data_IF_112051830723
#
_entry.id   IF_112051830723
#
_cell.length_a   1.000
_cell.length_b   1.000
_cell.length_c   1.000
_cell.angle_alpha   90.00
_cell.angle_beta   90.00
_cell.angle_gamma   90.00
#
_symmetry.space_group_name_H-M   'P 1'
#
loop_
_entity.id
_entity.type
_entity.pdbx_description
1 polymer ?
#
# COMPACT_ATOMS: atom_id res chain seq x y z
N UNK A 1 -40.88 -18.01 -85.25
CA UNK A 1 -41.68 -17.98 -84.15
C UNK A 1 -40.24 -17.50 -83.42
N UNK A 2 -40.50 -16.32 -83.18
CA UNK A 2 -39.35 -15.34 -82.28
C UNK A 2 -39.44 -15.40 -80.52
N UNK A 3 -38.80 -15.70 -79.86
CA UNK A 3 -39.49 -15.89 -78.77
C UNK A 3 -38.92 -14.26 -77.67
N UNK A 4 -39.07 -13.36 -76.79
CA UNK A 4 -38.76 -12.00 -76.05
C UNK A 4 -37.77 -12.56 -75.28
N UNK A 5 -37.19 -11.09 -74.64
CA UNK A 5 -36.48 -10.72 -73.83
C UNK A 5 -36.92 -10.79 -72.49
N UNK A 6 -35.42 -10.58 -71.65
CA UNK A 6 -35.58 -10.29 -70.24
C UNK A 6 -34.14 -9.85 -70.05
N UNK A 7 -34.02 -8.86 -69.42
CA UNK A 7 -33.20 -7.88 -69.00
C UNK A 7 -32.93 -8.55 -67.11
N UNK A 8 -31.33 -8.83 -66.52
CA UNK A 8 -31.48 -8.81 -65.35
C UNK A 8 -30.62 -8.00 -64.95
N UNK A 9 -30.67 -6.84 -63.75
CA UNK A 9 -29.68 -5.70 -62.90
C UNK A 9 -28.54 -6.39 -62.32
N UNK A 10 -27.56 -5.85 -62.03
CA UNK A 10 -26.59 -6.01 -61.08
C UNK A 10 -26.98 -5.92 -59.97
N UNK A 11 -26.00 -6.75 -58.96
CA UNK A 11 -26.02 -6.27 -57.19
C UNK A 11 -24.37 -6.21 -56.89
N UNK A 12 -24.08 -5.22 -56.75
CA UNK A 12 -22.97 -4.86 -55.93
C UNK A 12 -23.52 -5.42 -54.50
N UNK A 13 -22.40 -6.64 -54.14
CA UNK A 13 -22.23 -6.54 -52.28
C UNK A 13 -20.91 -6.26 -51.89
N UNK A 14 -20.96 -5.22 -51.52
CA UNK A 14 -19.77 -4.91 -50.49
C UNK A 14 -19.81 -5.52 -49.20
N UNK A 15 -18.92 -6.39 -48.71
CA UNK A 15 -19.13 -7.18 -47.43
C UNK A 15 -17.49 -5.66 -46.50
N UNK A 16 -18.30 -5.59 -45.77
CA UNK A 16 -17.75 -4.74 -44.27
C UNK A 16 -17.37 -5.75 -43.32
N UNK A 17 -16.25 -6.09 -43.31
CA UNK A 17 -15.47 -6.82 -42.25
C UNK A 17 -15.46 -5.96 -41.06
N UNK A 18 -16.33 -6.28 -39.79
CA UNK A 18 -15.61 -5.37 -38.87
C UNK A 18 -15.04 -6.25 -37.78
N UNK A 19 -13.79 -5.70 -37.48
CA UNK A 19 -12.79 -6.47 -36.75
C UNK A 19 -13.36 -6.17 -35.47
N UNK A 20 -13.68 -7.22 -34.85
CA UNK A 20 -14.33 -6.95 -32.98
C UNK A 20 -12.61 -7.08 -32.36
N UNK A 21 -12.16 -5.87 -31.86
CA UNK A 21 -11.50 -5.85 -30.75
C UNK A 21 -11.30 -6.43 -29.88
N UNK A 22 -11.25 -7.80 -29.13
CA UNK A 22 -11.43 -8.48 -28.29
C UNK A 22 -10.55 -7.38 -26.87
N UNK A 23 -11.05 -6.82 -26.46
CA UNK A 23 -10.83 -6.69 -25.06
C UNK A 23 -10.24 -7.28 -23.93
N UNK A 24 -9.01 -7.77 -24.45
CA UNK A 24 -7.82 -8.63 -23.60
C UNK A 24 -7.83 -8.23 -21.84
N UNK A 25 -8.99 -8.55 -20.67
CA UNK A 25 -9.01 -8.47 -19.76
C UNK A 25 -7.45 -8.59 -18.91
N UNK A 26 -7.17 -7.17 -18.58
CA UNK A 26 -5.95 -6.98 -17.83
C UNK A 26 -5.68 -8.08 -16.75
N UNK A 27 -4.60 -8.95 -16.51
CA UNK A 27 -4.71 -9.82 -15.17
C UNK A 27 -4.73 -9.45 -14.21
N UNK A 28 -5.11 -10.39 -13.61
CA UNK A 28 -5.65 -9.98 -11.85
C UNK A 28 -4.35 -9.29 -11.20
N UNK A 29 -4.56 -8.32 -10.31
CA UNK A 29 -3.55 -8.41 -9.46
C UNK A 29 -2.83 -9.84 -8.45
N UNK A 30 -1.61 -9.46 -8.18
CA UNK A 30 -1.05 -10.71 -7.91
C UNK A 30 -0.82 -10.07 -6.25
N UNK A 31 -0.31 -9.14 -6.44
CA UNK A 31 -0.55 -8.18 -4.91
C UNK A 31 -1.26 -7.36 -4.28
N UNK A 32 -1.56 -7.40 -3.23
CA UNK A 32 -2.47 -6.67 -2.43
C UNK A 32 -2.13 -6.23 -1.00
N UNK A 33 -2.76 -4.64 -0.67
CA UNK A 33 -2.68 -4.44 0.60
C UNK A 33 -3.34 -3.69 1.06
N UNK A 34 -3.50 -3.19 2.58
CA UNK A 34 -4.61 -2.81 3.44
C UNK A 34 -4.46 -1.22 3.21
N UNK A 35 -5.55 -0.76 3.62
CA UNK A 35 -5.26 0.84 3.94
C UNK A 35 -4.34 0.93 5.24
N UNK A 36 -3.88 1.79 5.51
CA UNK A 36 -3.06 2.30 6.34
C UNK A 36 -1.59 1.24 6.75
N UNK A 37 -1.60 0.23 5.22
CA UNK A 37 -0.47 -0.46 5.27
C UNK A 37 -0.04 -1.59 6.32
N UNK A 38 -1.58 -1.97 6.91
CA UNK A 38 -1.28 -3.09 8.01
C UNK A 38 -1.57 -4.51 7.60
N UNK A 39 -1.50 -4.76 6.53
CA UNK A 39 -1.36 -5.93 5.87
C UNK A 39 -1.36 -5.68 4.47
N UNK A 40 -0.53 -7.13 3.98
CA UNK A 40 0.08 -7.15 2.62
C UNK A 40 -0.41 -8.92 2.80
N UNK A 41 -1.29 -8.66 1.42
CA UNK A 41 -1.52 -10.35 0.56
C UNK A 41 -0.48 -10.51 -0.85
N UNK A 42 -0.44 -11.39 -1.11
CA UNK A 42 0.41 -12.05 -2.50
C UNK A 42 -0.25 -12.91 -2.83
N UNK A 43 0.18 -13.45 -3.86
CA UNK A 43 -0.36 -14.51 -5.15
C UNK A 43 0.30 -15.13 -5.92
N UNK A 44 1.58 -16.10 -5.94
CA UNK A 44 2.43 -16.93 -6.96
C UNK A 44 1.97 -18.52 -7.50
N UNK A 45 0.81 -17.60 -8.56
CA UNK A 45 0.50 -18.95 -8.90
C UNK A 45 -0.60 -19.39 -8.04
N UNK A 46 -0.72 -21.20 -7.47
CA UNK A 46 -1.71 -21.58 -6.75
C UNK A 46 -1.32 -21.30 -5.30
N UNK A 47 -0.57 -20.45 -4.59
CA UNK A 47 0.23 -20.14 -3.40
C UNK A 47 -0.39 -18.60 -3.37
N UNK A 48 -0.47 -18.27 -1.74
CA UNK A 48 -0.78 -17.17 -1.23
C UNK A 48 0.31 -17.28 -0.24
N UNK A 49 0.82 -15.71 0.01
CA UNK A 49 1.47 -15.25 1.20
C UNK A 49 0.68 -14.03 1.89
N UNK A 50 0.32 -14.16 3.22
CA UNK A 50 -0.69 -13.02 3.84
C UNK A 50 -0.07 -12.69 5.47
N UNK A 51 0.51 -11.54 5.52
CA UNK A 51 1.11 -11.26 6.44
C UNK A 51 0.37 -9.46 7.22
N UNK A 52 0.00 -9.60 8.48
CA UNK A 52 -0.81 -8.69 8.81
C UNK A 52 -0.23 -8.44 10.18
N UNK A 53 -0.73 -6.50 10.49
CA UNK A 53 0.24 -6.47 11.65
C UNK A 53 -0.96 -5.89 12.33
N UNK A 54 -1.75 -6.13 13.99
CA UNK A 54 -1.99 -5.84 14.72
C UNK A 54 -1.74 -4.40 15.20
N UNK A 55 -2.62 -3.58 15.84
CA UNK A 55 -2.06 -2.49 17.02
C UNK A 55 -1.49 -2.30 17.78
N UNK A 56 -1.24 -3.54 18.09
CA UNK A 56 -0.18 -3.56 19.55
C UNK A 56 1.47 -4.66 19.01
N UNK A 57 1.67 -4.57 17.93
CA UNK A 57 2.71 -4.92 17.15
C UNK A 57 2.78 -7.00 17.31
N UNK A 58 1.63 -7.57 17.80
CA UNK A 58 1.43 -9.00 17.08
C UNK A 58 1.09 -8.89 15.78
N UNK A 59 1.32 -9.70 15.03
CA UNK A 59 1.19 -10.49 13.42
C UNK A 59 0.67 -11.47 13.61
N UNK A 60 -0.17 -11.30 12.13
CA UNK A 60 -0.74 -12.59 11.61
C UNK A 60 0.62 -12.62 10.30
N UNK A 61 0.45 -14.53 10.67
CA UNK A 61 0.87 -14.85 9.28
C UNK A 61 0.76 -15.93 8.67
N UNK A 62 0.09 -16.03 7.34
CA UNK A 62 -0.56 -17.14 7.07
C UNK A 62 -0.03 -17.33 5.28
N UNK A 63 0.15 -18.15 5.00
CA UNK A 63 0.89 -19.18 3.36
C UNK A 63 0.46 -20.13 3.60
N UNK A 64 -0.28 -20.38 2.03
CA UNK A 64 -0.28 -22.08 1.50
C UNK A 64 -0.81 -22.18 0.30
N UNK A 65 -1.80 -23.28 0.32
CA UNK A 65 -1.91 -23.08 -1.07
C UNK A 65 -3.61 -22.60 -1.89
N UNK A 66 -3.80 -22.04 -2.76
CA UNK A 66 -5.09 -21.41 -3.27
C UNK A 66 -5.56 -21.99 -4.50
N UNK A 67 -6.53 -22.41 -4.35
CA UNK A 67 -7.79 -22.66 -5.22
C UNK A 67 -8.77 -21.86 -5.93
N UNK A 68 -8.57 -20.88 -6.86
CA UNK A 68 -9.20 -19.93 -7.07
C UNK A 68 -9.45 -18.72 -5.99
N UNK A 69 -10.80 -18.23 -5.44
CA UNK A 69 -11.13 -17.82 -4.72
C UNK A 69 -10.69 -18.31 -2.85
N UNK A 70 -10.76 -19.33 -3.10
CA UNK A 70 -10.13 -19.99 -1.58
C UNK A 70 -8.66 -19.74 -0.82
N UNK A 71 -8.04 -20.40 0.02
CA UNK A 71 -7.08 -20.18 0.50
C UNK A 71 -6.92 -21.31 1.41
N UNK A 72 -5.80 -22.24 1.44
CA UNK A 72 -5.55 -23.48 2.76
C UNK A 72 -4.55 -22.75 3.15
N UNK A 73 -4.43 -22.43 4.64
CA UNK A 73 -3.79 -22.25 5.24
C UNK A 73 -2.73 -23.02 6.23
N UNK A 74 -3.50 -24.38 5.78
CA UNK A 74 -2.57 -25.92 6.62
C UNK A 74 -3.56 -25.57 8.06
N UNK A 75 -3.55 -26.86 8.71
CA UNK A 75 -3.98 -26.90 9.99
C UNK A 75 -5.50 -26.60 10.19
N UNK A 76 -6.04 -27.02 8.69
CA UNK A 76 -7.68 -26.54 8.95
C UNK A 76 -8.17 -24.99 8.33
N UNK A 77 -7.26 -24.36 8.52
CA UNK A 77 -7.90 -22.88 8.10
C UNK A 77 -7.52 -22.64 6.91
N UNK A 78 -8.91 -22.33 6.86
CA UNK A 78 -9.45 -22.02 5.55
C UNK A 78 -9.91 -20.55 5.25
N UNK A 79 -9.24 -19.60 4.43
CA UNK A 79 -9.37 -18.46 3.75
C UNK A 79 -10.38 -18.34 2.27
N UNK A 80 -11.29 -16.95 2.93
CA UNK A 80 -11.43 -16.42 1.65
C UNK A 80 -11.32 -15.42 0.66
N UNK A 81 -11.20 -15.34 -0.16
CA UNK A 81 -10.45 -14.08 -1.25
C UNK A 81 -12.35 -13.69 -1.88
N UNK A 82 -12.47 -13.34 -1.26
CA UNK A 82 -13.82 -12.26 -2.11
C UNK A 82 -13.67 -11.26 -2.77
N UNK A 83 -13.74 -11.35 -4.34
CA UNK A 83 -13.64 -10.20 -4.87
C UNK A 83 -14.64 -9.35 -4.41
N UNK A 84 -14.00 -7.58 -5.01
CA UNK A 84 -14.94 -6.82 -4.98
C UNK A 84 -14.33 -5.49 -6.05
N UNK A 85 -15.33 -4.54 -6.41
CA UNK A 85 -15.17 -3.43 -7.47
C UNK A 85 -13.74 -3.11 -7.03
N UNK A 86 -12.83 -2.77 -8.36
CA UNK A 86 -11.69 -2.32 -8.77
C UNK A 86 -10.81 -3.31 -8.34
N UNK A 87 -11.11 -4.55 -8.34
CA UNK A 87 -10.08 -5.97 -8.35
C UNK A 87 -9.62 -5.80 -6.71
N UNK A 88 -10.69 -5.14 -5.80
CA UNK A 88 -10.04 -5.16 -4.55
C UNK A 88 -10.38 -6.67 -3.71
N UNK A 89 -10.22 -7.44 -2.66
CA UNK A 89 -10.65 -8.44 -2.44
C UNK A 89 -11.20 -7.98 -0.58
N UNK A 90 -12.47 -8.58 -0.46
CA UNK A 90 -12.30 -9.21 1.05
C UNK A 90 -11.98 -10.23 1.41
N UNK A 91 -11.05 -10.01 2.39
CA UNK A 91 -10.04 -11.03 2.80
C UNK A 91 -11.42 -11.78 4.26
N UNK A 92 -11.16 -13.02 5.03
CA UNK A 92 -11.15 -13.22 5.52
C UNK A 92 -11.03 -15.08 6.00
N UNK A 93 -11.79 -15.65 7.16
CA UNK A 93 -12.21 -16.85 7.49
C UNK A 93 -13.22 -17.14 5.91
N UNK A 94 -12.78 -18.45 5.50
CA UNK A 94 -13.77 -19.22 5.04
C UNK A 94 -15.54 -19.52 5.89
N UNK A 95 -15.68 -19.52 6.87
CA UNK A 95 -16.74 -19.25 7.29
C UNK A 95 -16.57 -19.08 8.89
N UNK A 96 -17.49 -18.82 9.55
CA UNK A 96 -17.75 -18.30 11.26
C UNK A 96 -17.18 -19.39 11.77
N UNK A 97 -17.07 -20.96 11.62
CA UNK A 97 -16.47 -21.93 12.59
C UNK A 97 -14.92 -21.67 11.84
N UNK A 98 -13.85 -21.24 11.01
CA UNK A 98 -12.71 -21.41 10.59
C UNK A 98 -12.29 -19.55 10.94
N UNK A 99 -13.24 -19.10 12.57
CA UNK A 99 -12.36 -18.19 12.82
C UNK A 99 -11.76 -18.29 13.90
N UNK A 100 -11.67 -19.04 14.79
CA UNK A 100 -11.29 -19.41 15.61
C UNK A 100 -9.83 -20.32 15.66
N UNK A 101 -10.18 -21.52 14.40
CA UNK A 101 -9.01 -21.98 13.73
C UNK A 101 -7.86 -21.43 12.99
N UNK A 102 -8.22 -20.27 12.41
CA UNK A 102 -7.33 -19.08 11.56
C UNK A 102 -6.76 -18.37 12.21
N UNK A 103 -7.47 -17.73 13.74
CA UNK A 103 -6.77 -17.16 14.63
C UNK A 103 -5.47 -17.56 15.62
N UNK A 104 -5.60 -19.20 15.46
CA UNK A 104 -4.26 -19.54 15.74
C UNK A 104 -2.87 -19.04 15.07
N UNK A 105 -2.87 -18.71 14.05
CA UNK A 105 -1.87 -17.93 12.78
C UNK A 105 -1.57 -16.78 13.21
N UNK A 106 -2.50 -15.79 14.66
CA UNK A 106 -2.28 -14.56 14.38
C UNK A 106 -2.27 -14.36 16.42
N UNK A 107 -0.58 -13.75 16.13
CA UNK A 107 -0.57 -13.05 17.83
C UNK A 107 -2.12 -12.15 18.49
N UNK A 108 -2.04 -12.24 20.04
CA UNK A 108 -3.19 -11.67 20.50
C UNK A 108 -3.84 -10.14 20.28
N UNK A 109 -4.66 -10.22 19.48
CA UNK A 109 -5.30 -9.28 18.77
C UNK A 109 -4.58 -8.88 17.67
N UNK A 110 -4.21 -9.90 16.73
CA UNK A 110 -4.01 -9.25 15.33
C UNK A 110 -4.90 -10.08 14.64
N UNK A 111 -5.26 -9.38 13.70
CA UNK A 111 -6.61 -10.15 12.64
C UNK A 111 -5.90 -10.01 11.28
N UNK A 112 -6.25 -10.72 10.31
CA UNK A 112 -5.77 -10.06 8.97
C UNK A 112 -7.90 -10.07 8.47
N UNK A 113 -8.39 -10.42 8.56
CA UNK A 113 -9.82 -10.38 7.53
C UNK A 113 -9.82 -8.61 7.70
N UNK A 114 -10.34 -8.29 6.23
CA UNK A 114 -10.36 -6.47 5.66
C UNK A 114 -10.24 -6.60 4.45
N UNK A 115 -10.67 -5.62 3.87
CA UNK A 115 -10.27 -4.88 2.38
C UNK A 115 -8.73 -5.00 2.02
N UNK A 116 -8.54 -6.13 1.04
CA UNK A 116 -7.21 -5.72 0.56
C UNK A 116 -6.96 -5.19 -0.60
N UNK A 117 -6.24 -3.99 -1.26
CA UNK A 117 -6.69 -3.45 -2.38
C UNK A 117 -5.16 -3.97 -3.22
N UNK A 118 -5.44 -3.92 -4.52
CA UNK A 118 -4.07 -4.17 -5.61
C UNK A 118 -3.38 -2.50 -4.96
N UNK A 119 -1.77 -3.47 -4.97
CA UNK A 119 -1.16 -2.69 -4.54
C UNK A 119 -0.61 -2.25 -5.79
N UNK A 120 -0.91 -0.15 -5.80
CA UNK A 120 -0.20 0.25 -6.21
C UNK A 120 1.13 0.39 -7.24
N UNK A 121 1.27 0.38 -8.58
CA UNK A 121 2.51 0.46 -8.86
C UNK A 121 3.40 1.02 -7.81
N UNK A 122 4.42 0.98 -8.04
CA UNK A 122 5.72 1.40 -7.68
C UNK A 122 6.16 1.68 -5.84
N UNK A 123 4.73 1.10 -5.08
CA UNK A 123 4.29 0.86 -3.69
C UNK A 123 4.13 -0.35 -2.80
N UNK A 124 4.68 -1.85 -3.89
CA UNK A 124 5.16 -3.14 -2.55
C UNK A 124 6.40 -2.44 -2.02
N UNK A 125 6.25 -3.35 -0.93
CA UNK A 125 7.32 -3.06 0.37
C UNK A 125 8.63 -2.95 -0.53
N UNK A 126 9.24 -4.00 -1.00
CA UNK A 126 10.42 -3.77 -1.75
C UNK A 126 11.07 -2.24 -2.57
N UNK A 127 9.86 -1.82 -3.30
CA UNK A 127 9.51 -0.93 -4.00
C UNK A 127 9.89 0.52 -3.28
N UNK A 128 8.94 0.65 -2.00
CA UNK A 128 8.70 1.74 -1.25
C UNK A 128 10.39 1.89 -0.39
N UNK A 129 10.51 0.87 0.23
CA UNK A 129 12.02 0.78 0.71
C UNK A 129 12.95 1.43 -0.42
N UNK A 130 13.21 1.19 -1.66
CA UNK A 130 14.11 1.15 -2.52
C UNK A 130 14.04 2.71 -2.94
N UNK A 131 13.14 3.07 -3.07
CA UNK A 131 12.69 4.68 -3.51
C UNK A 131 13.69 5.40 -1.77
N UNK A 132 12.52 4.98 -0.78
CA UNK A 132 13.02 5.96 -0.07
C UNK A 132 14.51 5.39 0.52
N UNK A 133 15.25 4.75 0.38
CA UNK A 133 16.72 4.42 0.46
C UNK A 133 17.82 5.01 -0.87
N UNK A 134 17.23 5.39 -2.37
CA UNK A 134 17.43 5.96 -2.87
C UNK A 134 17.29 7.68 -2.73
N UNK A 135 16.15 8.45 -2.24
CA UNK A 135 16.06 9.44 -1.47
C UNK A 135 17.44 9.55 -0.45
N UNK A 136 17.61 8.71 1.03
CA UNK A 136 18.31 8.98 1.62
C UNK A 136 19.97 9.10 1.02
N UNK A 137 20.33 8.53 -0.50
CA UNK A 137 21.48 8.91 -0.86
C UNK A 137 21.59 9.73 -0.97
N UNK A 138 20.44 10.16 -1.83
CA UNK A 138 20.29 12.19 -2.54
C UNK A 138 21.02 12.77 -1.47
N UNK A 139 19.81 12.55 -0.38
CA UNK A 139 20.46 13.48 0.60
C UNK A 139 21.76 13.69 1.47
N UNK A 140 22.07 12.52 2.03
CA UNK A 140 23.88 12.40 1.93
C UNK A 140 24.77 12.83 1.54
N UNK A 141 24.55 13.05 -0.09
CA UNK A 141 24.97 13.55 -1.07
C UNK A 141 25.01 15.03 -0.99
N UNK A 142 24.39 15.47 -0.09
CA UNK A 142 23.79 17.15 -0.44
C UNK A 142 22.51 17.37 -0.99
N UNK A 143 22.25 16.67 -2.11
CA UNK A 143 21.59 16.92 -3.34
C UNK A 143 20.12 16.95 -2.21
N UNK A 144 19.79 17.80 -1.57
CA UNK A 144 18.55 17.70 -0.71
C UNK A 144 16.76 18.01 -1.70
N UNK A 145 17.09 18.57 -2.95
CA UNK A 145 16.31 19.12 -3.59
C UNK A 145 15.86 17.82 -4.34
N UNK A 146 16.51 17.13 -4.86
CA UNK A 146 16.17 15.53 -5.17
C UNK A 146 15.60 14.68 -4.47
N UNK A 147 16.70 14.58 -2.97
CA UNK A 147 16.08 13.67 -2.03
C UNK A 147 14.36 14.66 -1.55
N UNK A 148 14.24 15.72 -1.23
CA UNK A 148 12.94 15.79 -1.03
C UNK A 148 12.13 15.64 -2.69
N UNK A 149 11.81 15.74 -3.49
CA UNK A 149 11.34 15.40 -4.54
C UNK A 149 11.13 13.94 -4.56
N UNK A 150 12.12 12.86 -4.03
CA UNK A 150 11.38 11.65 -4.60
C UNK A 150 10.88 11.20 -3.09
N UNK A 151 11.16 11.59 -2.07
CA UNK A 151 10.13 11.64 -0.62
C UNK A 151 9.02 11.43 -0.97
N UNK A 152 8.71 13.12 -1.69
CA UNK A 152 7.37 13.64 -1.86
C UNK A 152 6.53 12.53 -3.07
N UNK A 153 7.25 12.25 -3.54
CA UNK A 153 6.52 11.09 -4.94
C UNK A 153 6.27 10.08 -3.86
N UNK A 154 6.92 9.52 -3.13
CA UNK A 154 6.60 8.04 -2.49
C UNK A 154 5.37 8.61 -1.62
N UNK A 155 5.29 9.37 -1.20
CA UNK A 155 4.26 9.66 -0.08
C UNK A 155 3.27 9.78 -0.85
N UNK A 156 3.20 10.41 -1.93
CA UNK A 156 2.21 10.71 -2.62
C UNK A 156 1.19 9.86 -3.52
N UNK A 157 2.15 8.74 -3.57
CA UNK A 157 1.99 7.71 -4.29
C UNK A 157 1.32 6.54 -3.74
N UNK A 158 2.10 6.42 -2.42
CA UNK A 158 2.04 5.44 -1.36
C UNK A 158 0.93 5.91 -0.42
N UNK A 159 0.91 7.28 0.03
CA UNK A 159 0.55 7.51 1.47
C UNK A 159 -0.43 6.73 2.18
N UNK A 160 -1.63 6.38 1.46
CA UNK A 160 -2.34 5.80 1.58
C UNK A 160 -2.48 4.42 2.38
N UNK A 161 -1.20 3.68 2.04
CA UNK A 161 -1.08 2.61 2.12
C UNK A 161 0.36 1.86 2.80
N UNK A 162 0.53 3.59 3.20
CA UNK A 162 1.77 3.23 4.45
C UNK A 162 1.29 3.03 5.81
N UNK A 163 2.05 2.05 6.09
CA UNK A 163 1.83 1.55 7.57
C UNK A 163 2.40 3.14 8.65
N UNK A 164 1.49 3.44 9.24
CA UNK A 164 1.57 4.58 10.32
C UNK A 164 3.18 4.77 11.12
N UNK A 165 4.10 3.61 10.94
CA UNK A 165 5.44 3.73 11.52
C UNK A 165 6.17 4.53 10.16
N UNK A 166 5.62 3.83 8.84
CA UNK A 166 6.61 4.59 7.76
C UNK A 166 6.28 5.53 7.27
N UNK A 167 5.34 5.96 7.66
CA UNK A 167 4.66 7.38 7.26
C UNK A 167 5.53 8.67 8.09
N UNK A 168 5.49 8.31 9.37
CA UNK A 168 6.31 8.79 10.39
C UNK A 168 7.56 9.01 10.16
N UNK A 169 8.24 7.78 9.63
CA UNK A 169 9.47 8.00 8.95
C UNK A 169 9.92 8.63 7.60
N UNK A 170 9.16 8.68 6.84
CA UNK A 170 8.96 9.40 5.56
C UNK A 170 8.96 10.83 6.08
N UNK A 171 8.07 11.21 6.88
CA UNK A 171 7.79 12.76 7.27
C UNK A 171 8.62 13.42 7.72
N UNK A 172 9.78 12.20 8.63
CA UNK A 172 10.89 13.08 9.28
C UNK A 172 11.86 13.09 7.74
N UNK A 173 11.91 11.95 7.16
CA UNK A 173 13.11 12.72 6.69
C UNK A 173 13.02 13.48 5.08
N UNK A 174 11.63 13.79 4.88
CA UNK A 174 11.03 14.81 3.91
C UNK A 174 11.29 16.70 4.93
N UNK A 175 11.13 16.59 6.70
CA UNK A 175 10.81 17.55 7.43
C UNK A 175 12.69 17.64 7.20
N UNK A 176 13.34 16.93 7.32
CA UNK A 176 14.73 17.34 7.47
C UNK A 176 15.31 17.94 6.34
N UNK A 177 14.86 17.14 5.06
CA UNK A 177 15.15 17.77 3.72
C UNK A 177 14.77 19.11 3.58
N UNK A 178 13.37 19.53 4.16
CA UNK A 178 12.52 20.92 3.68
C UNK A 178 13.41 21.88 4.81
N UNK A 179 14.37 21.45 5.99
CA UNK A 179 14.77 22.34 6.66
C UNK A 179 16.31 22.61 5.54
N UNK A 180 17.11 21.77 5.10
CA UNK A 180 17.69 22.00 4.61
C UNK A 180 17.99 23.09 3.06
N UNK A 181 16.43 22.81 2.78
CA UNK A 181 15.92 23.42 1.64
C UNK A 181 15.83 25.04 2.51
N UNK A 182 15.94 25.61 3.64
CA UNK A 182 14.71 27.06 3.57
C UNK A 182 13.94 26.93 3.86
N UNK A 183 13.23 25.61 3.76
CA UNK A 183 11.46 25.95 3.72
C UNK A 183 10.69 25.57 5.41
N UNK A 184 10.79 26.32 6.25
CA UNK A 184 10.49 26.36 7.69
C UNK A 184 8.94 26.02 7.32
N UNK A 185 7.93 26.08 6.98
CA UNK A 185 6.61 26.01 6.94
C UNK A 185 6.36 25.08 6.83
N UNK A 186 7.05 24.23 5.40
CA UNK A 186 6.68 22.41 5.20
C UNK A 186 7.52 21.88 6.25
N UNK A 187 8.69 22.26 7.18
CA UNK A 187 9.23 21.55 7.85
C UNK A 187 8.41 21.17 8.94
N UNK A 188 7.90 22.35 9.38
CA UNK A 188 6.94 22.04 10.73
C UNK A 188 5.74 21.51 10.41
N UNK A 189 5.31 21.35 9.16
CA UNK A 189 3.58 20.66 8.85
C UNK A 189 4.53 19.38 8.89
N UNK A 190 5.22 18.69 8.44
CA UNK A 190 5.40 17.49 8.51
C UNK A 190 5.66 17.18 9.74
N UNK A 191 6.44 17.91 9.96
CA UNK A 191 7.04 17.09 12.11
C UNK A 191 6.13 17.02 13.19
N UNK A 192 5.03 18.00 12.69
CA UNK A 192 3.85 17.99 13.64
C UNK A 192 2.98 16.91 14.28
N UNK A 193 2.98 15.84 13.74
CA UNK A 193 2.21 14.28 14.15
C UNK A 193 2.67 13.55 14.24
N UNK A 194 4.43 13.50 13.94
CA UNK A 194 5.47 12.36 14.77
C UNK A 194 5.74 13.44 16.31
N UNK A 195 5.66 15.00 16.26
CA UNK A 195 5.85 15.40 17.71
C UNK A 195 4.65 15.09 18.22
N UNK A 196 3.84 14.74 18.76
CA UNK A 196 2.98 14.61 19.60
C UNK A 196 3.04 13.65 20.82
N UNK A 197 3.20 14.41 22.50
CA UNK A 197 3.25 13.31 22.86
C UNK A 197 2.05 13.00 23.81
N UNK A 198 0.87 13.44 23.53
CA UNK A 198 -0.45 12.77 24.31
C UNK A 198 -0.23 11.56 23.44
N UNK A 199 -0.25 11.06 21.88
CA UNK A 199 -0.04 10.25 21.31
C UNK A 199 0.75 9.45 21.45
N UNK A 200 2.16 9.75 21.77
CA UNK A 200 3.32 8.86 22.60
C UNK A 200 2.91 8.05 24.21
N UNK A 201 2.49 9.33 24.69
CA UNK A 201 2.12 8.50 26.31
C UNK A 201 0.88 7.22 26.01
N UNK A 202 -0.03 8.05 25.66
CA UNK A 202 -1.32 6.80 24.61
C UNK A 202 -0.44 5.36 24.40
N UNK A 203 -0.10 5.29 23.60
CA UNK A 203 0.99 4.49 23.26
C UNK A 203 2.05 3.51 24.37
N UNK A 204 2.23 4.64 24.96
CA UNK A 204 3.27 3.80 26.33
C UNK A 204 2.43 3.01 27.22
N UNK A 205 1.08 3.05 27.11
CA UNK A 205 -0.01 2.80 28.03
C UNK A 205 -0.86 1.48 26.99
N UNK A 206 -1.08 1.46 26.27
CA UNK A 206 -1.91 1.00 25.32
C UNK A 206 -1.27 -0.14 24.38
N UNK A 207 -0.23 0.38 24.01
CA UNK A 207 0.71 -0.61 23.03
C UNK A 207 2.16 -0.42 22.87
N UNK A 208 2.52 -0.51 24.09
CA UNK A 208 4.40 -0.50 25.05
C UNK A 208 5.12 -0.92 24.06
N UNK A 209 4.64 -1.98 23.17
CA UNK A 209 5.95 -2.56 21.59
C UNK A 209 5.59 -1.63 20.72
N UNK A 210 4.57 -0.98 20.32
CA UNK A 210 4.64 -0.10 19.45
C UNK A 210 4.99 1.28 20.00
N UNK A 211 4.89 1.62 21.63
CA UNK A 211 5.75 2.94 21.87
C UNK A 211 7.13 2.62 21.48
N UNK A 212 7.46 1.61 21.66
CA UNK A 212 8.91 1.42 21.88
C UNK A 212 10.05 1.44 20.25
N UNK A 213 8.80 1.33 19.35
CA UNK A 213 9.02 1.11 17.89
C UNK A 213 9.06 2.78 17.45
N UNK A 214 7.74 3.89 18.16
CA UNK A 214 8.08 4.79 17.74
C UNK A 214 8.89 5.80 18.04
N UNK A 215 8.98 5.37 19.49
CA UNK A 215 9.69 6.58 20.28
C UNK A 215 10.82 7.69 19.89
N UNK A 216 11.76 6.42 18.97
CA UNK A 216 13.01 7.30 18.33
C UNK A 216 12.28 8.30 17.02
N UNK A 217 11.48 7.79 16.41
CA UNK A 217 10.89 8.78 15.44
C UNK A 217 10.13 9.66 15.94
N UNK A 218 8.94 10.03 16.77
CA UNK A 218 8.44 10.73 17.81
C UNK A 218 9.82 11.67 18.31
N UNK A 219 10.97 11.32 18.97
CA UNK A 219 12.01 12.10 19.15
C UNK A 219 12.96 12.61 18.47
N UNK A 220 13.02 11.95 16.75
CA UNK A 220 13.53 13.01 15.69
C UNK A 220 12.50 13.77 15.03
N UNK A 221 11.06 13.92 15.39
CA UNK A 221 10.18 14.75 14.69
C UNK A 221 10.29 15.70 15.82
N UNK A 222 10.29 16.44 16.77
CA UNK A 222 10.78 16.52 18.02
C UNK A 222 11.69 17.90 17.72
N UNK A 223 12.57 17.36 17.21
CA UNK A 223 14.13 17.71 17.13
C UNK A 223 14.03 18.64 15.84
N UNK A 224 13.09 17.83 15.11
CA UNK A 224 13.32 18.30 13.29
C UNK A 224 12.05 20.15 13.98
N UNK A 225 11.09 19.66 14.54
CA UNK A 225 9.97 20.63 14.82
C UNK A 225 10.38 22.12 15.31
N UNK A 226 12.11 21.39 16.86
CA UNK A 226 12.18 22.51 17.48
C UNK A 226 13.39 23.36 16.66
N UNK A 227 14.00 22.14 15.69
CA UNK A 227 15.10 23.06 14.24
C UNK A 227 14.48 24.12 13.19
N UNK A 228 13.33 23.35 12.79
CA UNK A 228 12.33 24.43 11.80
C UNK A 228 11.83 25.61 12.19
N UNK A 229 11.43 25.45 13.55
CA UNK A 229 10.82 26.80 14.31
C UNK A 229 12.04 27.51 14.27
N UNK A 230 13.07 27.25 14.75
CA UNK A 230 14.30 28.20 14.82
C UNK A 230 14.61 29.21 13.66
N UNK A 231 14.76 28.13 12.38
CA UNK A 231 14.96 28.40 11.02
C UNK A 231 14.00 29.82 10.75
N UNK A 232 12.37 29.59 11.21
CA UNK A 232 11.46 30.43 10.65
C UNK A 232 11.71 31.35 11.61
N UNK A 233 12.19 31.62 13.08
CA UNK A 233 12.65 32.84 13.51
C UNK A 233 13.82 33.64 12.77
N UNK A 234 14.53 33.05 12.06
CA UNK A 234 15.97 33.70 11.74
C UNK A 234 16.97 33.46 12.73
N UNK A 235 16.73 32.51 13.10
CA UNK A 235 17.66 31.76 14.24
C UNK A 235 19.10 30.41 13.98
N UNK A 236 20.15 30.61 12.89
CA UNK A 236 20.61 29.49 12.95
C UNK A 236 21.74 29.10 13.41
#
# INVERSE_FOLDING_TARGET
MIAPRSLTRLLNASLLSILALAAQAAPPPTTYVTEAGWGNLSFQGERFELLAMGSNGHSCTLDGARQGSQGDAGEGCKLQFKPLPGGRLQVGPASPAMESVCRMFCGQRAAFDGIYHPTPVGCTDAERQARRSAGLKDYKAGRHAEAAARWGELASACGPYLHWSEAYALNNDRAVAAYHLGRPDECRRLSREGADEEQLKMFRETAPTDHDILLPLYRAARFNLQRCSEQAAGKR
#
